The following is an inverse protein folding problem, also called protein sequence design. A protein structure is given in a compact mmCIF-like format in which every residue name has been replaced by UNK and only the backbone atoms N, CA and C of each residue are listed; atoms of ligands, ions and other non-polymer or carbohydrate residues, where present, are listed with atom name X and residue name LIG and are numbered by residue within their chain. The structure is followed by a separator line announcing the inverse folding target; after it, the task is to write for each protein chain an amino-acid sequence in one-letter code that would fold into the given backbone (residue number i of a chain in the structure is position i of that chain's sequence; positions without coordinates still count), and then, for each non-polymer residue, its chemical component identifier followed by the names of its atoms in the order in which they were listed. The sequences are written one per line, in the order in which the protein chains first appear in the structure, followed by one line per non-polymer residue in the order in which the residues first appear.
data_IF_932629503061
#
_entry.id   IF_932629503061
#
_cell.length_a   1.000
_cell.length_b   1.000
_cell.length_c   1.000
_cell.angle_alpha   90.00
_cell.angle_beta   90.00
_cell.angle_gamma   90.00
#
_symmetry.space_group_name_H-M   'P 1'
#
loop_
_entity.id
_entity.type
_entity.pdbx_description
1 polymer ?
#
# COMPACT_ATOMS: atom_id res chain seq x y z
N UNK A 1 16.22 -6.51 9.58
CA UNK A 1 16.89 -6.96 8.68
C UNK A 1 16.09 -8.10 8.00
N UNK A 2 15.99 -8.51 6.51
CA UNK A 2 15.06 -9.54 6.22
C UNK A 2 16.45 -10.40 5.28
N UNK A 3 16.58 -11.92 4.99
CA UNK A 3 17.42 -12.33 4.56
C UNK A 3 16.30 -13.53 3.87
N UNK A 4 16.07 -13.83 2.10
CA UNK A 4 15.89 -14.79 1.56
C UNK A 4 16.54 -15.21 0.62
N UNK A 5 16.76 -16.67 0.60
CA UNK A 5 17.54 -17.83 -0.07
C UNK A 5 16.77 -18.28 -0.88
N UNK A 6 17.29 -19.07 -2.19
CA UNK A 6 16.72 -19.56 -2.61
C UNK A 6 14.91 -19.50 -2.62
N UNK A 7 14.33 -18.91 -2.73
CA UNK A 7 13.08 -19.00 -2.42
C UNK A 7 12.10 -19.02 -3.33
N UNK A 8 11.34 -20.37 -3.61
CA UNK A 8 10.30 -21.07 -4.56
C UNK A 8 9.09 -21.21 -3.61
N UNK A 9 8.27 -20.55 -4.56
CA UNK A 9 6.56 -21.02 -3.99
C UNK A 9 5.82 -21.12 -4.97
N UNK A 10 5.07 -22.04 -4.43
CA UNK A 10 3.23 -22.73 -5.37
C UNK A 10 2.44 -22.84 -4.57
N UNK A 11 1.40 -22.03 -4.79
CA UNK A 11 0.15 -22.57 -4.07
C UNK A 11 -0.17 -24.14 -4.11
N UNK A 12 -0.91 -24.65 -3.15
CA UNK A 12 -1.45 -26.06 -3.68
C UNK A 12 -2.60 -25.96 -4.60
N UNK A 13 -2.53 -26.69 -5.50
CA UNK A 13 -3.57 -26.35 -6.20
C UNK A 13 -3.32 -25.42 -7.69
N UNK A 14 -2.11 -25.08 -7.45
CA UNK A 14 -1.41 -23.73 -8.69
C UNK A 14 -1.48 -24.59 -9.96
N UNK A 15 -1.20 -24.10 -11.28
CA UNK A 15 0.29 -24.84 -12.00
C UNK A 15 1.21 -24.86 -11.94
N UNK A 16 1.39 -23.28 -11.81
CA UNK A 16 2.94 -22.58 -12.01
C UNK A 16 3.56 -22.48 -9.94
N UNK A 17 4.79 -21.93 -10.38
CA UNK A 17 5.12 -21.36 -9.22
C UNK A 17 5.03 -19.80 -9.25
N UNK A 18 4.39 -19.33 -8.41
CA UNK A 18 4.47 -18.17 -7.99
C UNK A 18 5.38 -16.90 -7.84
N UNK A 19 6.71 -17.82 -7.05
CA UNK A 19 7.61 -17.10 -6.89
C UNK A 19 8.96 -18.55 -7.30
N UNK A 20 9.89 -18.12 -7.46
CA UNK A 20 10.95 -19.19 -8.44
C UNK A 20 12.51 -18.36 -8.05
N UNK A 21 13.50 -19.27 -7.20
CA UNK A 21 14.43 -18.70 -6.75
C UNK A 21 14.80 -17.16 -6.63
N UNK A 22 14.23 -16.77 -5.46
CA UNK A 22 14.07 -15.62 -4.86
C UNK A 22 15.76 -15.63 -4.24
N UNK A 23 16.47 -14.47 -4.45
CA UNK A 23 17.12 -14.50 -3.61
C UNK A 23 17.51 -12.33 -3.55
N UNK A 24 17.08 -12.21 -1.87
CA UNK A 24 16.97 -11.15 -1.55
C UNK A 24 17.50 -10.83 -0.15
N UNK A 25 18.20 -9.64 0.12
CA UNK A 25 18.67 -9.16 1.02
C UNK A 25 18.11 -7.62 1.71
N UNK A 26 17.45 -7.39 2.70
CA UNK A 26 16.72 -5.80 2.85
C UNK A 26 17.62 -5.66 4.54
N UNK A 27 18.29 -4.78 4.38
CA UNK A 27 18.77 -3.91 5.71
C UNK A 27 18.12 -3.21 6.50
N UNK A 28 18.39 -3.18 8.05
CA UNK A 28 17.38 -2.21 8.98
C UNK A 28 17.18 -0.98 8.24
N UNK A 29 16.44 -0.31 8.29
CA UNK A 29 16.08 1.30 8.10
C UNK A 29 15.84 1.32 6.71
N UNK A 30 15.96 0.05 5.84
CA UNK A 30 15.74 0.94 4.16
C UNK A 30 14.32 0.40 3.61
N UNK A 31 14.05 1.27 3.34
CA UNK A 31 12.62 1.18 2.40
C UNK A 31 12.75 0.72 0.82
N UNK A 32 12.35 -0.40 0.70
CA UNK A 32 12.36 -1.33 -0.28
C UNK A 32 10.80 -1.00 -1.42
N UNK A 33 10.93 -0.55 -2.56
CA UNK A 33 9.57 -0.96 -3.24
C UNK A 33 9.75 -2.24 -4.04
N UNK A 34 8.32 -3.02 -4.13
CA UNK A 34 8.47 -4.07 -4.96
C UNK A 34 7.53 -3.88 -5.95
N UNK A 35 7.81 -3.49 -7.07
CA UNK A 35 7.49 -3.28 -8.92
C UNK A 35 7.39 -4.26 -9.54
N UNK A 36 6.44 -4.13 -10.17
CA UNK A 36 6.18 -5.34 -11.50
C UNK A 36 4.65 -5.52 -12.02
N UNK A 37 4.30 -6.27 -12.95
CA UNK A 37 2.95 -5.98 -13.31
C UNK A 37 1.87 -6.39 -12.60
N UNK A 38 0.48 -6.78 -12.74
CA UNK A 38 -0.01 -7.49 -11.60
C UNK A 38 -0.17 -9.02 -12.09
N UNK A 39 -0.35 -9.82 -11.01
CA UNK A 39 0.21 -11.37 -10.75
C UNK A 39 1.58 -11.89 -10.88
N UNK A 40 2.91 -10.68 -11.08
CA UNK A 40 4.16 -11.24 -11.17
C UNK A 40 4.25 -11.83 -9.63
N UNK A 41 3.82 -11.50 -8.35
CA UNK A 41 4.49 -12.41 -7.33
C UNK A 41 4.49 -11.95 -5.82
N UNK A 42 4.28 -10.18 -6.07
CA UNK A 42 5.05 -9.15 -5.17
C UNK A 42 3.78 -9.45 -3.82
N UNK A 43 2.47 -9.61 -3.58
CA UNK A 43 1.57 -10.14 -2.49
C UNK A 43 2.21 -11.58 -2.07
N UNK A 44 2.61 -12.22 -2.92
CA UNK A 44 2.93 -13.40 -2.66
C UNK A 44 4.36 -13.17 -1.75
N UNK A 45 5.59 -12.40 -2.18
CA UNK A 45 6.60 -12.51 -1.26
C UNK A 45 6.21 -11.80 0.04
N UNK A 46 5.35 -10.46 -0.48
CA UNK A 46 4.81 -9.88 1.70
C UNK A 46 4.41 -11.31 2.21
N UNK A 47 3.71 -12.02 1.84
CA UNK A 47 2.57 -13.02 2.51
C UNK A 47 3.97 -13.61 3.17
N UNK A 48 5.47 -14.12 2.98
CA UNK A 48 5.73 -15.19 2.98
C UNK A 48 6.81 -14.45 4.04
N UNK A 49 7.20 -12.97 4.12
CA UNK A 49 7.88 -12.25 4.66
C UNK A 49 7.22 -12.20 6.17
N UNK A 50 5.64 -11.92 6.35
CA UNK A 50 5.10 -11.38 7.30
C UNK A 50 4.41 -13.27 8.09
N UNK A 51 4.64 -14.29 7.63
CA UNK A 51 4.30 -15.60 7.92
C UNK A 51 2.78 -15.78 7.53
N UNK A 52 2.27 -14.79 6.86
CA UNK A 52 0.74 -15.09 6.81
C UNK A 52 0.86 -16.97 5.88
N UNK A 53 1.84 -17.02 4.80
CA UNK A 53 2.18 -17.89 4.44
C UNK A 53 3.30 -18.49 5.43
N UNK A 54 3.37 -20.02 5.86
CA UNK A 54 2.31 -20.76 5.12
C UNK A 54 1.39 -21.37 6.19
N UNK A 55 0.79 -20.23 7.50
CA UNK A 55 0.15 -20.12 8.53
C UNK A 55 -1.19 -20.91 7.76
N UNK A 56 -1.70 -19.74 6.73
CA UNK A 56 -2.89 -19.35 6.23
C UNK A 56 -3.27 -19.80 4.65
N UNK A 57 -2.25 -20.36 4.41
CA UNK A 57 -2.15 -21.06 2.30
C UNK A 57 -1.13 -21.76 2.58
N UNK A 58 -1.34 -23.25 2.05
CA UNK A 58 -0.72 -24.59 1.77
C UNK A 58 -0.22 -23.97 0.41
N UNK A 59 0.76 -24.73 0.09
CA UNK A 59 1.82 -25.02 -0.54
C UNK A 59 3.02 -25.60 -0.48
N UNK A 60 3.80 -25.72 -1.75
CA UNK A 60 4.96 -26.15 -2.15
C UNK A 60 5.64 -25.04 -1.90
N UNK A 61 6.93 -24.87 -0.57
CA UNK A 61 7.51 -24.36 -0.25
C UNK A 61 9.26 -24.96 -0.07
N UNK A 62 10.04 -24.06 -0.53
CA UNK A 62 11.75 -23.99 -1.07
C UNK A 62 13.09 -22.92 -0.49
N UNK A 63 13.36 -22.98 0.00
CA UNK A 63 14.52 -22.24 0.56
C UNK A 63 14.42 -21.55 1.83
N UNK A 64 14.45 -20.14 2.14
CA UNK A 64 14.21 -19.82 3.25
C UNK A 64 13.71 -18.62 3.64
N UNK A 65 13.14 -17.62 4.24
CA UNK A 65 13.37 -16.43 4.91
C UNK A 65 12.94 -16.21 5.84
N UNK A 66 14.09 -15.56 6.32
CA UNK A 66 14.53 -14.77 7.74
C UNK A 66 14.45 -13.06 7.77
N UNK A 67 13.84 -12.90 9.04
CA UNK A 67 13.08 -11.79 9.78
C UNK A 67 14.01 -11.75 10.69
N UNK A 68 14.60 -10.56 11.08
CA UNK A 68 15.60 -10.45 12.39
C UNK A 68 15.64 -11.83 13.39
N UNK A 69 16.14 -13.02 11.88
CA UNK A 69 17.00 -13.94 12.47
C UNK A 69 15.56 -14.91 12.85
N UNK A 70 14.26 -14.75 12.80
CA UNK A 70 13.63 -15.64 13.10
C UNK A 70 13.02 -16.27 11.23
N UNK A 71 13.11 -17.65 11.36
CA UNK A 71 12.43 -18.38 10.18
C UNK A 71 11.12 -18.09 9.91
N UNK A 72 10.45 -17.46 9.11
CA UNK A 72 8.90 -16.98 9.03
C UNK A 72 8.43 -18.69 8.92
N UNK A 73 8.67 -19.50 8.33
CA UNK A 73 8.22 -21.15 8.08
C UNK A 73 7.78 -21.44 9.38
N UNK A 74 8.66 -21.40 10.37
CA UNK A 74 8.73 -22.21 11.48
C UNK A 74 8.33 -20.93 12.90
N UNK A 75 8.28 -20.03 12.91
CA UNK A 75 8.11 -19.32 13.83
C UNK A 75 6.78 -19.25 13.78
N UNK A 76 6.18 -18.92 14.95
CA UNK A 76 4.30 -18.83 14.92
C UNK A 76 3.76 -17.28 15.06
N UNK A 77 2.89 -16.98 13.43
CA UNK A 77 2.90 -15.82 13.71
C UNK A 77 2.44 -15.02 14.58
N UNK A 78 1.74 -15.04 15.93
CA UNK A 78 1.80 -14.03 17.04
C UNK A 78 3.37 -13.28 17.58
N UNK A 79 4.75 -14.16 17.26
CA UNK A 79 5.61 -13.73 17.48
C UNK A 79 6.34 -12.77 16.66
N UNK A 80 5.87 -13.09 15.39
CA UNK A 80 6.47 -12.41 13.86
C UNK A 80 5.96 -11.16 14.01
N UNK A 81 4.20 -11.14 14.80
CA UNK A 81 3.57 -9.97 14.47
C UNK A 81 4.39 -8.79 15.54
N UNK A 82 5.24 -9.14 16.55
CA UNK A 82 5.55 -8.19 16.88
C UNK A 82 6.96 -7.61 16.42
N UNK A 83 7.52 -7.54 15.76
CA UNK A 83 8.63 -7.15 14.51
C UNK A 83 7.91 -6.74 13.27
N UNK A 84 7.17 -7.60 13.10
CA UNK A 84 6.72 -7.03 11.53
C UNK A 84 4.94 -6.83 11.18
N UNK A 85 4.67 -5.21 11.28
CA UNK A 85 3.42 -4.58 11.11
C UNK A 85 3.03 -5.17 9.53
N UNK A 86 1.66 -5.47 9.51
CA UNK A 86 1.60 -5.46 7.41
C UNK A 86 0.08 -4.64 7.55
N UNK A 87 -0.10 -3.48 6.66
CA UNK A 87 -1.25 -3.40 6.27
C UNK A 87 -1.96 -4.02 4.61
N UNK A 88 -2.73 -4.34 4.76
CA UNK A 88 -3.08 -4.76 3.85
C UNK A 88 -3.93 -3.74 2.34
N UNK A 89 -4.15 -4.45 1.09
CA UNK A 89 -3.99 -3.61 0.35
C UNK A 89 -5.88 -3.21 0.46
N UNK A 90 -6.45 -3.11 1.25
CA UNK A 90 -8.22 -3.19 1.57
C UNK A 90 -8.04 -3.21 3.11
N UNK A 91 -7.85 -2.15 3.39
CA UNK A 91 -7.79 -1.31 5.22
C UNK A 91 -8.98 -2.11 6.09
N UNK A 92 -10.76 -2.06 5.70
CA UNK A 92 -11.66 -2.43 5.58
C UNK A 92 -11.61 -4.00 5.99
N UNK A 93 -10.96 -4.72 5.56
CA UNK A 93 -10.98 -6.55 5.84
C UNK A 93 -9.56 -6.38 7.10
N UNK A 94 -9.09 -5.15 7.75
CA UNK A 94 -8.16 -4.99 8.66
C UNK A 94 -8.44 -4.55 10.29
N UNK A 95 -9.75 -4.24 9.92
CA UNK A 95 -10.69 -3.68 11.29
C UNK A 95 -11.47 -4.82 11.96
N UNK A 96 -11.05 -4.25 13.38
CA UNK A 96 -12.05 -5.41 14.09
C UNK A 96 -12.62 -4.81 14.71
N UNK A 97 -12.87 -3.53 15.20
CA UNK A 97 -13.31 -2.51 15.98
C UNK A 97 -14.27 -1.60 15.23
N UNK A 98 -14.98 -0.51 15.53
CA UNK A 98 -16.06 0.09 14.97
C UNK A 98 -15.86 1.71 15.30
N UNK A 99 -14.51 1.96 16.45
CA UNK A 99 -14.23 3.30 16.98
C UNK A 99 -12.83 3.37 16.12
N UNK A 100 -12.65 4.40 15.91
CA UNK A 100 -11.02 4.80 15.46
C UNK A 100 -10.12 4.62 16.45
N UNK A 101 -10.34 5.09 17.62
CA UNK A 101 -8.86 5.16 19.09
C UNK A 101 -9.07 3.71 19.72
N UNK A 102 -10.44 2.89 19.76
CA UNK A 102 -10.61 1.55 20.16
C UNK A 102 -9.92 0.10 19.21
N UNK A 103 -9.61 1.02 17.49
CA UNK A 103 -8.83 0.06 16.85
C UNK A 103 -7.19 0.23 16.82
N UNK A 104 -6.92 1.35 17.31
CA UNK A 104 -5.35 1.42 17.33
C UNK A 104 -5.06 0.79 18.94
N UNK A 105 -6.22 0.96 19.96
CA UNK A 105 -5.33 0.16 21.17
C UNK A 105 -5.10 -1.28 20.62
N UNK A 106 -6.46 -1.86 19.66
CA UNK A 106 -6.86 -3.31 20.06
C UNK A 106 -5.47 -4.01 19.85
N UNK A 107 -4.83 -3.90 19.42
CA UNK A 107 -3.19 -4.78 18.72
C UNK A 107 -2.57 -4.77 20.57
N UNK A 108 -2.71 -3.54 21.23
CA UNK A 108 -2.06 -3.30 22.33
C UNK A 108 -2.80 -4.12 23.40
N UNK A 109 -3.87 -3.91 23.93
CA UNK A 109 -4.92 -5.10 24.53
C UNK A 109 -4.75 -6.21 23.98
N UNK A 110 -4.32 -6.83 23.32
CA UNK A 110 -4.48 -8.03 22.45
C UNK A 110 -2.64 -8.78 23.25
N UNK A 111 -1.99 -7.80 23.29
CA UNK A 111 -0.52 -8.32 23.87
C UNK A 111 -0.66 -8.06 25.00
N UNK A 112 -1.88 -7.76 25.79
CA UNK A 112 -2.07 -7.84 27.46
C UNK A 112 -1.55 -6.46 28.52
N UNK A 113 -1.35 -5.52 27.17
CA UNK A 113 -0.40 -4.12 27.74
C UNK A 113 -1.38 -3.48 28.61
N UNK A 114 -0.82 -2.65 29.57
CA UNK A 114 -1.73 -1.85 30.59
C UNK A 114 -2.69 -0.83 30.66
N UNK A 115 -3.34 -0.70 30.88
CA UNK A 115 -4.01 0.47 30.08
C UNK A 115 -3.44 1.52 30.24
N UNK A 116 -2.68 2.35 31.04
CA UNK A 116 -2.56 3.51 31.27
C UNK A 116 -1.19 3.58 30.41
N UNK A 117 -0.39 2.42 29.92
CA UNK A 117 0.75 2.42 29.02
C UNK A 117 0.20 2.42 27.14
N UNK A 118 -1.49 2.05 27.15
CA UNK A 118 -1.95 1.98 26.25
C UNK A 118 -2.87 3.35 25.89
N UNK A 119 -2.90 3.71 26.53
CA UNK A 119 -3.70 5.65 26.58
C UNK A 119 -2.35 6.11 26.27
N UNK A 120 -1.24 6.26 26.71
CA UNK A 120 0.04 7.51 26.72
C UNK A 120 0.13 6.95 25.45
N UNK A 121 0.34 5.39 25.13
CA UNK A 121 1.09 5.86 23.29
C UNK A 121 0.12 5.99 22.15
N UNK A 122 -1.11 5.81 22.60
CA UNK A 122 -2.34 6.45 21.83
C UNK A 122 -1.96 8.17 21.51
N UNK A 123 -1.87 8.42 22.28
CA UNK A 123 -1.67 10.03 23.10
C UNK A 123 -0.24 9.95 21.24
N UNK A 124 0.56 9.49 21.66
CA UNK A 124 2.06 9.53 20.90
C UNK A 124 1.17 9.15 19.84
N UNK A 125 0.67 8.12 19.35
CA UNK A 125 0.43 8.00 18.22
C UNK A 125 -0.15 9.07 17.47
N UNK A 126 -1.59 9.37 17.99
CA UNK A 126 -2.94 10.53 17.72
C UNK A 126 -1.48 11.63 17.17
N UNK A 127 -0.72 12.27 17.94
CA UNK A 127 0.06 13.14 17.46
C UNK A 127 1.35 13.27 16.64
N UNK A 128 2.06 12.01 16.58
CA UNK A 128 2.84 11.81 15.76
C UNK A 128 2.13 11.65 14.04
N UNK A 129 1.18 10.93 14.20
CA UNK A 129 0.53 10.31 12.54
C UNK A 129 -0.51 12.05 12.26
N UNK A 130 -0.83 12.71 13.33
CA UNK A 130 -1.77 13.59 12.66
C UNK A 130 -3.24 13.26 13.07
N UNK A 131 -3.56 12.54 13.72
CA UNK A 131 -4.72 12.27 13.77
C UNK A 131 -6.06 12.81 14.89
N UNK A 132 -5.80 14.17 15.33
CA UNK A 132 -6.30 14.75 16.12
C UNK A 132 -7.79 14.77 15.84
N UNK A 133 -8.35 14.80 14.30
CA UNK A 133 -9.32 15.10 13.64
C UNK A 133 -10.41 13.59 13.42
N UNK A 134 -9.57 12.83 13.63
CA UNK A 134 -9.92 10.92 13.23
C UNK A 134 -10.24 10.51 14.28
N UNK A 135 -9.96 10.59 15.73
CA UNK A 135 -9.98 10.06 17.07
C UNK A 135 -11.82 10.14 17.65
N UNK A 136 -12.16 8.72 18.28
CA UNK A 136 -12.98 8.77 18.53
C UNK A 136 -14.43 8.45 17.33
N UNK A 137 -14.35 8.40 16.06
CA UNK A 137 -14.86 8.33 15.17
C UNK A 137 -15.31 7.04 14.64
N UNK A 138 -16.34 6.91 13.83
CA UNK A 138 -16.58 5.76 13.71
C UNK A 138 -16.66 5.36 11.90
N UNK A 139 -15.19 4.06 12.16
CA UNK A 139 -14.94 4.10 11.15
C UNK A 139 -15.40 3.74 9.58
N UNK A 140 -16.88 3.32 10.05
CA UNK A 140 -17.44 3.26 8.34
C UNK A 140 -17.74 4.57 7.99
N UNK A 141 -17.70 5.82 8.81
CA UNK A 141 -17.80 7.19 7.78
C UNK A 141 -16.66 7.90 7.69
N UNK A 142 -15.54 6.67 7.60
CA UNK A 142 -14.26 7.68 7.29
C UNK A 142 -14.05 7.05 5.99
N UNK A 143 -13.81 8.58 5.20
CA UNK A 143 -13.28 7.82 3.94
C UNK A 143 -11.94 7.31 3.44
N UNK A 144 -11.16 6.71 2.28
CA UNK A 144 -10.85 5.72 2.26
C UNK A 144 -9.31 6.02 2.70
N UNK A 145 -8.70 7.34 2.35
CA UNK A 145 -7.67 7.88 3.06
C UNK A 145 -7.34 7.91 4.53
N UNK A 146 -8.13 8.05 5.00
CA UNK A 146 -8.82 8.68 6.60
C UNK A 146 -8.74 7.12 7.38
N UNK A 147 -9.05 5.91 6.47
CA UNK A 147 -9.58 4.65 6.86
C UNK A 147 -8.09 4.16 6.77
N UNK A 148 -7.21 4.14 5.93
CA UNK A 148 -5.22 3.76 5.05
C UNK A 148 -4.88 4.29 6.46
N UNK A 149 -5.28 5.46 7.13
CA UNK A 149 -4.39 6.08 8.03
C UNK A 149 -4.48 5.98 9.46
N UNK A 150 -5.62 5.18 9.39
CA UNK A 150 -6.22 4.53 10.92
C UNK A 150 -5.36 3.13 10.79
N UNK A 151 -5.89 2.36 9.72
CA UNK A 151 -5.09 1.10 9.77
C UNK A 151 -3.36 1.27 9.69
N UNK A 152 -2.82 1.96 9.72
CA UNK A 152 -1.39 2.00 9.77
C UNK A 152 -1.70 2.73 11.17
N UNK A 153 -2.03 3.04 11.44
CA UNK A 153 -2.03 3.92 13.40
C UNK A 153 -2.63 2.81 14.00
N UNK A 154 -2.74 2.01 13.30
CA UNK A 154 -3.04 0.59 14.48
C UNK A 154 -1.87 -0.34 14.49
N UNK A 155 -1.59 -0.34 13.31
CA UNK A 155 0.24 -1.41 13.04
C UNK A 155 1.27 -0.32 13.96
N UNK A 156 1.23 0.78 13.91
CA UNK A 156 2.57 1.89 14.12
C UNK A 156 2.28 1.78 15.33
N UNK A 157 1.22 1.47 16.26
CA UNK A 157 0.91 1.68 17.90
C UNK A 157 2.12 0.41 18.64
N UNK A 158 1.89 -0.79 17.98
CA UNK A 158 2.55 -1.81 18.05
C UNK A 158 3.46 -1.87 18.25
N UNK A 159 5.11 -0.36 17.52
CA UNK A 159 5.82 0.05 17.45
C UNK A 159 6.79 -1.41 16.77
N UNK A 160 6.37 -1.83 15.42
CA UNK A 160 7.16 -2.89 15.29
C UNK A 160 8.34 -2.30 14.45
N UNK A 161 9.36 -3.04 13.91
CA UNK A 161 10.61 -2.83 13.20
C UNK A 161 10.58 -2.52 11.68
N UNK A 162 9.33 -3.00 10.91
CA UNK A 162 9.45 -3.38 9.58
C UNK A 162 7.94 -3.45 9.95
N UNK A 163 7.69 -2.84 8.36
CA UNK A 163 6.60 -2.32 7.78
C UNK A 163 6.22 -3.35 6.26
N UNK A 164 5.36 -4.05 6.34
CA UNK A 164 4.62 -4.43 5.09
C UNK A 164 3.55 -3.54 4.63
N UNK A 165 3.12 -3.31 3.56
CA UNK A 165 2.56 -2.38 2.57
C UNK A 165 1.96 -2.91 1.79
N UNK A 166 1.05 -3.57 1.34
CA UNK A 166 0.32 -4.36 0.31
C UNK A 166 -0.32 -3.16 -0.66
N UNK A 167 0.03 -2.48 -1.86
CA UNK A 167 -0.86 -1.56 -2.46
C UNK A 167 -1.70 -0.59 -1.69
N UNK A 168 -0.84 0.08 -0.56
CA UNK A 168 -1.33 1.17 0.22
C UNK A 168 -2.38 2.18 -0.80
N UNK A 169 -2.24 2.36 -1.62
CA UNK A 169 -2.64 3.45 -2.27
C UNK A 169 -3.89 3.44 -3.21
N UNK A 170 -3.99 1.56 -3.50
CA UNK A 170 -5.10 1.39 -4.50
C UNK A 170 -6.17 2.14 -4.30
N UNK A 171 -7.17 2.84 -3.34
CA UNK A 171 -7.98 3.14 -3.14
C UNK A 171 -8.03 4.84 -2.52
N UNK A 172 -7.13 5.36 -2.94
CA UNK A 172 -6.33 6.73 -2.41
C UNK A 172 -6.93 7.58 -3.50
N UNK A 173 -7.11 8.72 -3.24
CA UNK A 173 -7.23 10.05 -3.96
C UNK A 173 -5.93 10.57 -4.34
N UNK A 174 -5.57 11.45 -4.92
CA UNK A 174 -4.05 12.50 -5.00
C UNK A 174 -3.53 13.03 -3.34
N UNK A 175 -4.45 13.90 -2.87
CA UNK A 175 -4.67 14.32 -1.77
C UNK A 175 -4.03 13.14 -0.59
N UNK A 176 -5.20 12.30 -0.49
CA UNK A 176 -4.68 11.17 0.58
C UNK A 176 -3.38 10.35 0.33
N UNK A 177 -2.88 10.40 -1.43
CA UNK A 177 -1.66 9.89 -1.59
C UNK A 177 -0.71 10.48 -0.77
N UNK A 178 -0.65 11.73 -1.05
CA UNK A 178 0.67 12.67 -0.34
C UNK A 178 0.61 12.33 0.48
N UNK A 179 -0.27 12.41 1.86
CA UNK A 179 -0.70 12.33 3.22
C UNK A 179 -0.07 10.94 3.67
N UNK A 180 -0.27 9.84 2.47
CA UNK A 180 0.31 8.44 2.80
C UNK A 180 1.98 8.68 2.91
N UNK A 181 2.24 9.38 1.64
CA UNK A 181 3.78 9.94 1.49
C UNK A 181 4.69 9.91 2.52
N UNK A 182 3.50 11.35 3.36
CA UNK A 182 4.47 12.00 4.47
C UNK A 182 4.31 11.23 5.63
N UNK A 183 3.56 10.29 5.95
CA UNK A 183 3.59 9.15 6.78
C UNK A 183 4.84 7.84 6.44
N UNK A 184 4.55 7.51 5.30
CA UNK A 184 5.42 6.65 4.93
C UNK A 184 6.93 7.33 5.07
N UNK A 185 7.74 8.23 4.89
CA UNK A 185 8.56 9.27 5.04
C UNK A 185 8.51 9.26 6.62
N UNK A 186 7.90 9.39 7.77
CA UNK A 186 8.06 9.59 8.81
C UNK A 186 8.56 8.38 9.46
N UNK A 187 7.36 7.01 9.57
CA UNK A 187 8.12 6.01 9.90
C UNK A 187 9.85 5.61 9.27
N UNK A 188 9.68 6.25 7.73
CA UNK A 188 11.38 5.67 7.33
C UNK A 188 12.17 6.45 8.36
N UNK A 189 12.28 7.79 8.60
CA UNK A 189 13.07 8.86 9.65
C UNK A 189 13.24 8.43 11.08
N UNK A 190 12.45 7.48 11.47
CA UNK A 190 12.37 7.04 12.85
C UNK A 190 13.35 5.59 12.73
N UNK A 191 13.75 5.32 11.48
CA UNK A 191 14.64 3.82 11.40
C UNK A 191 13.80 2.91 11.21
N UNK A 192 12.61 2.88 11.05
CA UNK A 192 11.76 1.78 10.42
C UNK A 192 12.09 0.92 8.79
N UNK A 193 12.11 -0.33 8.60
CA UNK A 193 12.51 -1.14 7.71
C UNK A 193 10.93 -0.78 6.72
N UNK A 194 10.89 -0.80 5.75
CA UNK A 194 9.58 -0.69 4.78
C UNK A 194 9.56 -1.31 3.61
N UNK A 195 8.83 -2.33 3.42
CA UNK A 195 8.77 -3.06 2.42
C UNK A 195 7.09 -2.60 1.80
N UNK A 196 7.11 -1.90 0.71
CA UNK A 196 5.66 -1.67 -0.05
C UNK A 196 5.82 -2.40 -1.15
N UNK A 197 4.81 -3.21 -1.80
CA UNK A 197 4.34 -3.56 -2.79
C UNK A 197 3.32 -2.24 -3.65
N UNK A 198 4.01 -1.63 -4.79
CA UNK A 198 2.99 -0.44 -5.29
C UNK A 198 2.95 -0.51 -6.78
N UNK A 199 2.20 -0.04 -7.59
CA UNK A 199 2.25 -0.18 -9.34
C UNK A 199 2.21 1.59 -9.17
N UNK A 200 1.94 2.96 -8.11
CA UNK A 200 1.79 4.45 -8.65
C UNK A 200 2.99 4.49 -7.64
N UNK A 201 4.07 5.34 -8.47
CA UNK A 201 5.51 5.14 -7.62
C UNK A 201 5.68 6.25 -7.58
N UNK A 202 5.12 7.67 -8.35
CA UNK A 202 5.33 9.12 -8.01
C UNK A 202 5.29 9.54 -6.72
N UNK A 203 4.68 9.23 -5.45
CA UNK A 203 4.46 9.45 -4.02
C UNK A 203 5.66 9.10 -3.50
N UNK A 204 6.20 8.08 -3.84
CA UNK A 204 6.93 6.97 -3.04
C UNK A 204 8.59 7.44 -3.60
N UNK A 205 9.00 8.37 -4.85
CA UNK A 205 10.11 9.09 -5.27
C UNK A 205 11.24 9.39 -4.54
N UNK A 206 10.61 10.00 -3.05
CA UNK A 206 12.03 10.76 -2.38
C UNK A 206 12.07 9.66 -1.08
N UNK A 207 11.47 8.47 -0.84
CA UNK A 207 11.11 7.70 0.47
C UNK A 207 12.16 6.74 -0.09
N UNK A 208 11.69 5.82 -0.73
CA UNK A 208 12.57 4.61 -1.42
C UNK A 208 13.76 4.26 -2.08
N UNK A 209 14.47 3.81 -1.22
CA UNK A 209 16.45 3.58 -1.77
C UNK A 209 16.64 2.80 -2.89
N UNK A 210 15.74 1.89 -3.12
CA UNK A 210 16.00 0.88 -4.09
C UNK A 210 14.56 0.26 -4.63
N UNK A 211 14.28 0.22 -5.37
CA UNK A 211 12.92 -0.73 -6.48
C UNK A 211 13.69 -2.21 -6.46
N UNK A 212 12.65 -3.06 -6.16
CA UNK A 212 13.08 -4.65 -6.66
C UNK A 212 11.58 -4.78 -7.95
N UNK A 213 12.22 -4.89 -9.15
CA UNK A 213 11.44 -5.59 -10.12
C UNK A 213 11.38 -7.00 -10.34
N UNK A 214 9.79 -7.23 -10.38
CA UNK A 214 9.50 -8.86 -10.12
C UNK A 214 8.75 -9.20 -11.74
N UNK A 215 9.22 -10.53 -11.90
CA UNK A 215 8.14 -10.99 -13.36
C UNK A 215 8.15 -11.91 -13.48
N UNK A 216 7.40 -12.66 -13.88
CA UNK A 216 6.82 -14.13 -13.72
C UNK A 216 7.49 -14.86 -12.43
N UNK A 217 7.23 -14.40 -11.36
CA UNK A 217 7.63 -14.88 -10.03
C UNK A 217 9.03 -14.80 -9.90
N UNK A 218 10.20 -13.88 -10.72
CA UNK A 218 11.70 -13.46 -10.60
C UNK A 218 12.05 -12.39 -10.16
N UNK A 219 13.25 -12.25 -9.59
CA UNK A 219 13.61 -11.00 -9.54
C UNK A 219 14.49 -10.81 -10.56
N UNK A 220 13.76 -9.95 -11.84
CA UNK A 220 14.60 -9.22 -12.69
C UNK A 220 16.17 -8.54 -12.50
N UNK A 221 15.41 -7.48 -11.99
CA UNK A 221 16.13 -6.29 -12.07
C UNK A 221 15.75 -5.57 -10.72
N UNK A 222 17.14 -5.05 -9.53
CA UNK A 222 16.84 -3.76 -8.97
C UNK A 222 17.37 -2.67 -9.72
N UNK A 223 15.86 -1.58 -9.19
CA UNK A 223 16.63 0.02 -10.10
C UNK A 223 16.57 0.68 -8.70
N UNK A 224 17.71 2.13 -8.86
CA UNK A 224 17.36 3.07 -8.39
C UNK A 224 16.13 4.46 -8.74
N UNK A 225 15.46 4.50 -8.17
CA UNK A 225 14.57 5.67 -8.58
C UNK A 225 14.90 6.86 -9.84
N UNK A 226 15.98 7.31 -9.35
CA UNK A 226 16.29 7.34 -10.77
C UNK A 226 16.60 7.15 -12.33
N UNK A 227 16.69 5.68 -11.95
CA UNK A 227 16.82 4.77 -13.46
C UNK A 227 15.28 4.75 -13.74
N UNK A 228 14.46 4.17 -12.46
CA UNK A 228 13.14 4.02 -12.89
C UNK A 228 12.59 5.92 -13.35
N UNK A 229 12.64 6.58 -12.78
CA UNK A 229 12.20 8.03 -13.86
C UNK A 229 12.94 8.18 -14.81
N UNK A 230 14.11 7.56 -15.34
CA UNK A 230 14.59 7.75 -16.68
C UNK A 230 14.59 6.55 -17.46
N UNK A 231 13.90 5.49 -17.32
CA UNK A 231 13.23 4.89 -18.74
C UNK A 231 12.72 5.23 -19.25
N UNK A 232 12.95 4.63 -20.90
CA UNK A 232 12.51 5.27 -21.85
C UNK A 232 10.97 4.55 -22.12
N UNK A 233 10.15 4.83 -22.75
CA UNK A 233 8.52 4.52 -22.91
C UNK A 233 8.02 3.30 -23.13
N UNK A 234 9.60 2.58 -24.73
CA UNK A 234 9.51 1.48 -24.21
C UNK A 234 9.72 0.46 -23.70
N UNK A 235 10.55 0.60 -22.49
CA UNK A 235 10.77 -0.09 -21.40
C UNK A 235 9.83 -0.10 -20.25
N UNK A 236 8.90 1.46 -20.29
CA UNK A 236 7.75 1.06 -19.29
C UNK A 236 6.62 0.30 -19.88
N UNK A 237 6.64 0.93 -21.10
CA UNK A 237 5.47 -0.54 -21.78
C UNK A 237 6.28 -1.85 -21.53
N UNK A 238 6.99 -2.10 -21.80
CA UNK A 238 7.18 -3.54 -21.77
C UNK A 238 7.33 -4.25 -20.20
N UNK A 239 7.48 -3.15 -18.80
CA UNK A 239 7.90 -3.34 -17.85
C UNK A 239 6.66 -3.48 -16.68
N UNK A 240 5.56 -2.42 -18.01
CA UNK A 240 4.29 -1.91 -16.79
C UNK A 240 4.48 -1.02 -15.69
N UNK A 241 5.87 -0.56 -15.84
CA UNK A 241 6.39 0.62 -14.86
C UNK A 241 5.71 1.87 -15.40
N UNK A 242 5.05 2.26 -14.36
CA UNK A 242 4.37 3.87 -14.45
C UNK A 242 5.37 4.73 -14.08
N UNK A 243 5.18 6.20 -14.37
CA UNK A 243 5.88 7.29 -14.51
C UNK A 243 5.76 7.48 -12.83
N UNK A 244 7.01 8.01 -12.70
CA UNK A 244 7.54 8.77 -11.58
C UNK A 244 6.85 9.94 -11.47
N UNK A 245 6.57 10.41 -11.94
CA UNK A 245 6.06 12.04 -12.21
C UNK A 245 4.44 11.85 -12.83
N UNK A 246 3.32 12.28 -12.21
CA UNK A 246 2.41 12.16 -12.60
C UNK A 246 2.07 13.35 -13.56
N UNK A 247 3.34 14.26 -13.58
CA UNK A 247 2.37 15.49 -14.90
C UNK A 247 3.50 15.24 -16.14
N UNK A 248 4.50 14.15 -16.04
CA UNK A 248 5.34 13.55 -17.43
C UNK A 248 4.25 12.92 -18.61
N UNK A 249 2.66 12.80 -18.16
CA UNK A 249 2.14 12.24 -19.08
C UNK A 249 1.43 13.36 -20.06
N UNK A 250 2.11 12.90 -21.70
CA UNK A 250 2.21 13.95 -22.61
C UNK A 250 0.41 13.59 -22.86
N UNK A 251 0.12 15.02 -22.71
CA UNK A 251 -1.51 15.28 -23.38
C UNK A 251 -1.68 14.93 -25.05
N UNK A 252 -2.22 14.07 -25.31
CA UNK A 252 -2.78 13.60 -26.62
C UNK A 252 -3.57 14.83 -27.04
N UNK A 253 -2.82 15.84 -28.01
CA UNK A 253 -3.63 17.52 -28.18
C UNK A 253 -4.83 17.13 -29.45
N UNK A 254 -4.94 16.19 -29.80
CA UNK A 254 -6.07 16.23 -31.15
C UNK A 254 -6.57 14.97 -31.48
N UNK A 255 -7.25 15.08 -30.56
CA UNK A 255 -8.68 14.48 -30.99
C UNK A 255 -9.62 15.48 -31.74
N UNK A 256 -9.66 15.92 -33.02
CA UNK A 256 -10.63 16.59 -33.03
C UNK A 256 -12.03 16.02 -32.46
N UNK A 257 -13.00 16.73 -32.04
CA UNK A 257 -14.18 16.81 -31.49
C UNK A 257 -15.05 16.80 -32.85
N UNK A 258 -15.72 15.74 -33.14
CA UNK A 258 -16.68 16.09 -33.83
C UNK A 258 -17.87 16.15 -33.04
N UNK A 259 -18.22 17.65 -33.49
CA UNK A 259 -19.29 18.14 -32.77
C UNK A 259 -20.68 17.09 -33.32
N UNK A 260 -21.31 16.04 -33.11
CA UNK A 260 -22.22 15.43 -32.75
C UNK A 260 -23.63 15.50 -31.95
N UNK A 261 -23.25 16.20 -31.56
CA UNK A 261 -24.56 17.13 -30.57
C UNK A 261 -24.76 16.04 -28.93
N UNK A 262 -25.10 16.54 -28.40
CA UNK A 262 -25.45 16.91 -27.06
C UNK A 262 -25.68 15.57 -26.51
N UNK A 263 -25.84 14.11 -26.04
CA UNK A 263 -25.99 13.05 -25.20
C UNK A 263 -26.54 13.17 -24.17
N UNK A 264 -26.00 14.09 -22.81
CA UNK A 264 -26.19 14.24 -21.64
C UNK A 264 -26.25 15.48 -21.21
N UNK A 265 -27.01 16.28 -20.77
CA UNK A 265 -26.90 17.74 -20.28
C UNK A 265 -27.37 17.75 -18.80
N UNK A 266 -26.72 18.17 -17.81
CA UNK A 266 -26.60 18.11 -16.52
C UNK A 266 -26.81 19.68 -16.33
N UNK A 267 -27.73 20.56 -15.39
CA UNK A 267 -27.94 21.58 -15.05
C UNK A 267 -28.28 21.57 -14.19
N UNK A 268 -27.57 22.40 -12.77
CA UNK A 268 -27.78 22.73 -11.65
C UNK A 268 -28.43 21.75 -10.71
N UNK A 269 -27.82 20.77 -10.47
CA UNK A 269 -27.44 18.74 -10.26
C UNK A 269 -26.81 19.56 -8.76
N UNK A 270 -27.17 19.08 -7.37
CA UNK A 270 -26.95 19.42 -6.15
C UNK A 270 -27.02 17.81 -5.35
N UNK A 271 -25.79 16.96 -5.12
CA UNK A 271 -26.01 15.74 -4.62
C UNK A 271 -25.80 16.36 -3.09
N UNK A 272 -26.39 15.72 -2.03
CA UNK A 272 -26.34 16.02 -0.87
C UNK A 272 -26.11 14.32 0.03
N UNK A 273 -25.50 14.92 1.09
CA UNK A 273 -25.38 13.47 2.11
C UNK A 273 -25.52 13.88 3.78
N UNK A 274 -26.57 13.40 4.02
CA UNK A 274 -26.96 14.16 5.48
C UNK A 274 -27.18 15.97 4.94
N UNK A 275 -26.48 16.91 5.46
CA UNK A 275 -26.16 18.41 5.32
C UNK A 275 -24.79 18.57 4.60
N UNK A 276 -24.13 17.68 4.09
CA UNK A 276 -22.86 18.10 3.57
C UNK A 276 -22.72 18.01 1.83
N UNK A 277 -22.94 18.88 0.91
CA UNK A 277 -23.04 18.81 -0.44
C UNK A 277 -22.21 18.19 -0.88
N UNK A 278 -22.23 16.80 -2.02
CA UNK A 278 -21.09 16.19 -2.20
C UNK A 278 -20.52 16.40 -3.37
N UNK A 279 -21.71 16.59 -4.04
CA UNK A 279 -21.26 17.33 -5.77
C UNK A 279 -22.53 18.44 -5.81
N UNK A 280 -21.95 19.23 -6.79
CA UNK A 280 -22.40 20.87 -7.19
C UNK A 280 -21.93 20.87 -8.63
N UNK A 281 -23.03 20.64 -9.78
CA UNK A 281 -22.65 20.78 -11.24
C UNK A 281 -23.52 21.49 -11.69
N UNK A 282 -23.15 23.11 -11.90
CA UNK A 282 -23.74 23.78 -12.45
C UNK A 282 -24.49 23.98 -13.92
N UNK A 283 -23.34 23.65 -14.90
CA UNK A 283 -23.32 23.02 -16.31
C UNK A 283 -22.37 21.96 -17.23
N UNK A 284 -23.23 20.99 -17.30
CA UNK A 284 -21.68 20.20 -17.58
C UNK A 284 -22.64 19.07 -18.82
N UNK A 285 -21.88 19.24 -20.13
CA UNK A 285 -22.54 18.51 -21.50
C UNK A 285 -21.21 17.34 -21.99
N UNK A 286 -21.95 16.05 -21.47
CA UNK A 286 -21.49 15.52 -22.81
C UNK A 286 -22.62 15.07 -24.52
N UNK A 287 -20.84 14.83 -25.28
CA UNK A 287 -20.93 15.31 -26.15
C UNK A 287 -20.43 13.55 -27.07
N UNK A 288 -21.84 13.01 -28.03
CA UNK A 288 -21.69 11.87 -28.58
C UNK A 288 -19.80 12.04 -29.23
N UNK A 289 -19.30 10.61 -28.95
CA UNK A 289 -17.82 9.98 -29.66
C UNK A 289 -16.98 10.86 -28.67
N UNK A 290 -17.14 11.30 -27.63
CA UNK A 290 -16.06 11.86 -26.49
C UNK A 290 -16.08 10.82 -25.51
N UNK A 291 -14.38 10.53 -25.13
CA UNK A 291 -14.40 10.16 -24.00
C UNK A 291 -13.86 11.36 -22.87
N UNK A 292 -14.41 10.93 -21.37
CA UNK A 292 -14.97 12.06 -20.66
C UNK A 292 -14.03 11.58 -19.37
N UNK A 293 -13.49 12.12 -18.95
CA UNK A 293 -12.52 11.65 -17.36
C UNK A 293 -13.17 12.52 -16.27
N UNK A 294 -13.54 12.02 -15.45
CA UNK A 294 -14.18 12.48 -14.35
C UNK A 294 -12.82 12.06 -13.34
N UNK A 295 -12.39 13.74 -12.82
CA UNK A 295 -11.38 13.50 -11.85
C UNK A 295 -11.60 14.03 -10.49
#
# INVERSE_FOLDING_TARGET
MIEIRELSFKYKGGSDYSLKDINLKIKKGECILLCGRSGCGKSTLLKLMNGIIPEFYDGDISGSVMVNGMNTFTTPIYKLSKNVGSVFQNPKTQFYTTNTTDEIAFGLENYGIEREVINKRIEEVEKELHLENLMNKNIFNLSGGEKQKIAIASIYALNPEIFILDEPSSSLDIKSMKELSLTIKKLKSLGKTIIIAEHRLWYLKDIVDRAIYLEDGKIIREYSMDEIENLSEDERMRTGLRHSDYKAIERFDDFETSNKGTLLELKNLIFKRNTKIILSIKDLKFCYGNIIGIV
#
